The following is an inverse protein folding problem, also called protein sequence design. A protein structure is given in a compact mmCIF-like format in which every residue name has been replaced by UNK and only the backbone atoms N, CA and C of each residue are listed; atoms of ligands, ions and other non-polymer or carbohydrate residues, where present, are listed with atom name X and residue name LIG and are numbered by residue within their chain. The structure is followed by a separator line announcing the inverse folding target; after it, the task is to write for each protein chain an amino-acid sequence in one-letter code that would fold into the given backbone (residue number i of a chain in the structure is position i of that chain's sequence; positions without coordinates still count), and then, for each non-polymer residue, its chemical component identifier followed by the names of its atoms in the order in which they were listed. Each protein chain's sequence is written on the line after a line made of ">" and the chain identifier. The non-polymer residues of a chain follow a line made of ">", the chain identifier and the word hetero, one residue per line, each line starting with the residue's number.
data_IF_563897586812
#
_entry.id   IF_563897586812
#
_cell.length_a   1.000
_cell.length_b   1.000
_cell.length_c   1.000
_cell.angle_alpha   90.00
_cell.angle_beta   90.00
_cell.angle_gamma   90.00
#
_symmetry.space_group_name_H-M   'P 1'
#
loop_
_entity.id
_entity.type
_entity.pdbx_description
1 polymer ?
#
# COMPACT_ATOMS: atom_id res chain seq x y z
N UNK A 1 36.41 -16.12 -2.88
CA UNK A 1 35.13 -16.60 -3.23
C UNK A 1 33.77 -15.59 -2.62
N UNK A 2 34.26 -15.66 -1.29
CA UNK A 2 33.40 -15.37 0.04
C UNK A 2 32.81 -13.67 -0.07
N UNK A 3 33.40 -13.02 0.02
CA UNK A 3 33.35 -11.57 0.14
C UNK A 3 32.33 -10.65 -1.12
N UNK A 4 32.30 -11.49 -2.18
CA UNK A 4 31.39 -10.81 -3.79
C UNK A 4 29.85 -10.71 -2.87
N UNK A 5 29.38 -11.67 -2.31
CA UNK A 5 28.13 -11.71 -2.05
C UNK A 5 27.61 -10.52 -0.66
N UNK A 6 28.47 -10.11 -0.07
CA UNK A 6 27.79 -9.28 0.79
C UNK A 6 27.44 -7.80 0.49
N UNK A 7 27.85 -7.22 -0.94
CA UNK A 7 27.55 -6.01 -1.38
C UNK A 7 25.75 -6.05 -1.75
N UNK A 8 24.93 -6.81 -1.73
CA UNK A 8 23.20 -6.42 -1.77
C UNK A 8 22.89 -6.23 0.02
N UNK A 9 23.50 -6.61 0.84
CA UNK A 9 23.13 -5.79 2.21
C UNK A 9 23.80 -4.05 2.73
N UNK A 10 22.86 -3.33 1.96
CA UNK A 10 22.96 -1.99 2.20
C UNK A 10 23.35 -1.27 3.96
N UNK A 11 23.13 -2.60 4.55
CA UNK A 11 23.26 -2.70 5.59
C UNK A 11 24.68 -2.75 6.28
N UNK A 12 25.97 -3.30 5.92
CA UNK A 12 27.25 -3.77 6.05
C UNK A 12 28.16 -2.80 6.64
N UNK A 13 27.79 -1.57 6.07
CA UNK A 13 28.76 -0.93 6.60
C UNK A 13 28.63 -0.04 7.75
N UNK A 14 27.28 0.40 8.21
CA UNK A 14 26.53 0.70 9.66
C UNK A 14 26.82 -0.24 10.51
N UNK A 15 27.13 -1.77 10.36
CA UNK A 15 27.54 -3.00 11.25
C UNK A 15 28.68 -2.71 11.62
N UNK A 16 29.80 -2.67 10.04
CA UNK A 16 31.40 -2.13 10.32
C UNK A 16 31.70 -1.44 11.62
N UNK A 17 31.03 0.00 11.50
CA UNK A 17 30.91 0.98 11.98
C UNK A 17 30.92 0.74 13.28
N UNK A 18 29.97 0.39 13.92
CA UNK A 18 29.50 0.16 15.15
C UNK A 18 30.24 -0.67 15.58
N UNK A 19 30.41 -2.43 14.85
CA UNK A 19 31.22 -3.17 16.09
C UNK A 19 32.81 -2.43 15.83
N UNK A 20 33.46 -1.56 14.66
CA UNK A 20 34.10 -1.25 15.52
C UNK A 20 34.60 -0.09 16.79
N UNK A 21 33.36 1.02 16.62
CA UNK A 21 33.36 1.71 17.88
C UNK A 21 32.93 0.78 19.05
N UNK A 22 32.15 -0.49 19.09
CA UNK A 22 31.85 -1.46 20.13
C UNK A 22 33.03 -1.81 20.76
N UNK A 23 34.33 -2.20 19.88
CA UNK A 23 35.53 -2.88 20.22
C UNK A 23 36.36 -1.82 20.83
N UNK A 24 36.55 -0.55 20.06
CA UNK A 24 37.24 0.53 20.66
C UNK A 24 36.80 0.99 21.92
N UNK A 25 35.96 0.61 22.39
CA UNK A 25 35.55 0.97 23.74
C UNK A 25 36.28 0.05 24.81
N UNK A 26 36.47 -0.58 25.18
CA UNK A 26 36.96 -1.83 25.92
C UNK A 26 38.56 -1.58 25.74
N UNK A 27 39.09 -1.43 24.47
CA UNK A 27 40.26 -1.31 23.71
C UNK A 27 40.77 -0.07 24.55
N UNK A 28 40.17 1.15 24.50
CA UNK A 28 40.39 2.47 25.07
C UNK A 28 40.09 2.55 26.48
N UNK A 29 39.99 1.78 26.70
CA UNK A 29 40.43 1.48 28.99
C UNK A 29 41.31 0.23 29.32
N UNK A 30 41.15 -0.74 28.38
CA UNK A 30 41.98 -1.94 28.97
C UNK A 30 43.68 -1.35 28.40
N UNK A 31 43.50 -0.67 27.32
CA UNK A 31 44.91 -1.14 26.46
C UNK A 31 45.28 0.82 26.75
N UNK A 32 45.05 1.43 26.69
CA UNK A 32 45.34 2.59 26.72
C UNK A 32 45.27 3.71 28.02
N UNK A 33 44.13 2.97 28.82
CA UNK A 33 44.06 3.57 30.40
C UNK A 33 43.42 4.79 29.72
N UNK A 34 42.44 4.89 29.15
CA UNK A 34 41.94 6.43 28.69
C UNK A 34 40.58 6.51 28.86
N UNK A 35 39.98 6.71 30.26
CA UNK A 35 38.76 6.70 29.92
C UNK A 35 37.98 8.14 29.39
N UNK A 36 38.44 8.88 29.10
CA UNK A 36 37.60 9.94 27.93
C UNK A 36 37.83 9.48 26.77
N UNK A 37 38.60 8.71 26.47
CA UNK A 37 38.79 8.50 24.42
C UNK A 37 37.04 7.55 24.68
N UNK A 38 37.26 6.48 26.06
CA UNK A 38 36.18 5.34 25.71
C UNK A 38 35.13 6.28 25.88
N UNK A 39 34.73 7.04 26.82
CA UNK A 39 33.37 7.96 26.51
C UNK A 39 32.76 8.74 25.33
N UNK A 40 33.94 9.43 24.79
CA UNK A 40 33.65 9.57 23.39
C UNK A 40 32.93 8.55 22.31
N UNK A 41 33.80 7.45 22.31
CA UNK A 41 33.21 7.00 21.64
C UNK A 41 31.90 5.83 22.08
N UNK A 42 31.66 6.13 23.34
CA UNK A 42 30.39 5.73 23.61
C UNK A 42 29.19 5.92 23.02
N UNK A 43 29.17 7.91 23.24
CA UNK A 43 28.82 9.16 22.74
C UNK A 43 28.28 9.11 21.36
N UNK A 44 29.45 8.77 21.16
CA UNK A 44 29.51 8.62 19.22
C UNK A 44 28.57 7.75 18.81
N UNK A 45 28.73 6.55 19.67
CA UNK A 45 27.98 5.16 19.09
C UNK A 45 26.70 5.26 18.67
N UNK A 46 26.00 6.21 20.31
CA UNK A 46 24.32 6.30 20.69
C UNK A 46 24.20 7.68 19.33
N UNK A 47 24.98 8.46 19.18
CA UNK A 47 24.66 9.35 18.29
C UNK A 47 24.40 8.63 17.09
N UNK A 48 25.25 7.89 16.39
CA UNK A 48 25.25 7.27 15.16
C UNK A 48 24.19 6.41 15.07
N UNK A 49 23.78 5.33 16.33
CA UNK A 49 22.73 4.51 16.30
C UNK A 49 21.81 5.32 15.77
N UNK A 50 21.36 6.25 16.64
CA UNK A 50 19.77 7.14 16.30
C UNK A 50 20.03 7.67 15.36
N UNK A 51 20.99 8.19 14.14
CA UNK A 51 20.76 8.28 13.17
C UNK A 51 20.56 7.50 11.94
N UNK A 52 21.20 6.27 12.16
CA UNK A 52 21.53 5.01 11.25
C UNK A 52 19.68 4.41 11.23
N UNK A 53 19.20 4.52 12.73
CA UNK A 53 18.05 4.22 13.04
C UNK A 53 16.83 4.88 11.71
N UNK A 54 16.85 6.55 12.53
CA UNK A 54 16.56 7.37 11.59
C UNK A 54 16.46 7.06 10.10
N UNK A 55 17.34 6.81 9.23
CA UNK A 55 17.89 5.96 7.87
C UNK A 55 16.79 5.09 7.68
N UNK A 56 17.11 4.27 8.49
CA UNK A 56 16.44 2.64 8.25
C UNK A 56 15.10 3.13 8.04
N UNK A 57 14.52 3.67 9.15
CA UNK A 57 12.70 4.28 9.11
C UNK A 57 12.49 4.82 7.50
N UNK A 58 13.37 5.50 7.58
CA UNK A 58 12.97 6.56 6.14
C UNK A 58 13.26 5.29 5.38
N UNK A 59 14.23 4.66 4.89
CA UNK A 59 13.93 3.75 4.02
C UNK A 59 12.94 2.27 4.07
N UNK A 60 11.95 2.37 4.72
CA UNK A 60 11.86 0.95 5.54
C UNK A 60 10.30 1.79 4.97
N UNK A 61 9.89 2.64 5.25
CA UNK A 61 8.64 3.69 5.01
C UNK A 61 8.73 3.93 3.46
N UNK A 62 9.35 4.01 3.06
CA UNK A 62 9.95 4.01 1.02
C UNK A 62 9.36 2.78 0.74
N UNK A 63 10.47 1.80 1.50
CA UNK A 63 10.18 0.52 0.57
C UNK A 63 8.81 -0.17 1.16
N UNK A 64 7.96 0.20 2.01
CA UNK A 64 6.77 -0.08 2.26
C UNK A 64 5.83 1.00 1.16
N UNK A 65 5.59 0.15 0.16
CA UNK A 65 4.84 1.21 -0.93
C UNK A 65 3.51 1.12 -0.44
N UNK A 66 3.14 1.27 0.58
CA UNK A 66 2.20 2.02 1.37
C UNK A 66 1.08 2.69 0.62
N UNK A 67 0.94 2.57 -0.77
CA UNK A 67 -0.26 3.79 -1.32
C UNK A 67 -0.86 4.02 -0.16
N UNK A 68 -1.06 5.22 0.46
CA UNK A 68 -2.31 5.49 1.57
C UNK A 68 -3.62 5.14 0.83
N UNK A 69 -4.30 4.86 1.39
CA UNK A 69 -5.99 4.79 0.91
C UNK A 69 -6.86 6.06 0.62
N UNK A 70 -6.89 6.21 -0.48
CA UNK A 70 -8.39 7.37 -0.42
C UNK A 70 -8.90 7.14 0.51
N UNK A 71 -9.44 8.16 1.20
CA UNK A 71 -10.54 8.60 2.07
C UNK A 71 -11.84 9.10 0.87
N UNK A 72 -12.76 8.18 1.25
CA UNK A 72 -14.05 8.75 0.66
C UNK A 72 -14.40 10.25 1.14
N UNK A 73 -14.78 10.94 0.53
CA UNK A 73 -15.46 12.29 0.96
C UNK A 73 -17.07 11.98 1.42
N UNK A 74 -17.52 12.96 1.85
CA UNK A 74 -19.13 12.82 2.49
C UNK A 74 -20.33 12.56 1.16
N UNK A 75 -19.68 13.69 -0.27
CA UNK A 75 -20.29 13.36 -1.38
C UNK A 75 -20.22 12.13 -2.31
N UNK A 76 -18.89 11.36 -2.03
CA UNK A 76 -18.63 10.33 -2.86
C UNK A 76 -19.53 9.17 -1.95
N UNK A 77 -20.12 9.30 -0.63
CA UNK A 77 -20.63 8.42 0.37
C UNK A 77 -22.00 8.83 -0.15
N UNK A 78 -22.63 9.76 -0.20
CA UNK A 78 -24.43 10.01 -0.63
C UNK A 78 -24.24 9.36 -2.01
N UNK A 79 -23.20 9.98 -3.15
CA UNK A 79 -23.56 9.12 -4.28
C UNK A 79 -23.53 7.81 -4.24
N UNK A 80 -22.34 6.86 -3.24
CA UNK A 80 -22.19 5.59 -3.54
C UNK A 80 -24.17 4.91 -3.04
N UNK A 81 -24.12 5.60 -1.49
CA UNK A 81 -26.07 5.69 -1.22
C UNK A 81 -27.24 5.84 -1.87
N UNK A 82 -26.91 6.58 -2.80
CA UNK A 82 -27.98 6.76 -3.91
C UNK A 82 -27.82 5.89 -5.23
N UNK A 83 -26.83 5.77 -5.99
CA UNK A 83 -26.55 4.41 -6.33
C UNK A 83 -26.74 3.05 -6.40
N UNK A 84 -26.28 2.84 -5.20
CA UNK A 84 -26.54 1.17 -4.87
C UNK A 84 -27.17 1.61 -3.51
N UNK A 85 -28.64 1.13 -3.63
CA UNK A 85 -29.58 0.90 -2.48
C UNK A 85 -28.81 -0.20 -1.89
N UNK A 86 -28.32 -1.52 -2.33
CA UNK A 86 -27.91 -2.30 -1.67
C UNK A 86 -27.42 -2.28 -0.83
N UNK A 87 -26.17 -1.09 -0.95
CA UNK A 87 -25.15 -0.38 0.35
C UNK A 87 -25.67 -0.41 1.34
N UNK A 88 -26.80 0.25 1.27
CA UNK A 88 -27.63 1.26 2.52
C UNK A 88 -28.08 -0.34 3.46
N UNK A 89 -28.58 -1.36 2.80
CA UNK A 89 -28.84 -2.38 3.54
C UNK A 89 -27.82 -3.91 3.97
N UNK A 90 -26.47 -3.02 4.09
CA UNK A 90 -25.49 -3.92 4.22
C UNK A 90 -25.40 -3.03 6.02
N UNK A 91 -24.55 -4.18 7.00
CA UNK A 91 -24.22 -3.69 8.17
C UNK A 91 -23.09 -2.58 8.21
N UNK A 92 -22.98 -1.78 9.18
CA UNK A 92 -21.85 -0.77 9.16
C UNK A 92 -20.94 -1.28 9.29
N UNK A 93 -20.36 -2.52 9.85
CA UNK A 93 -18.82 -2.92 10.14
C UNK A 93 -18.91 -3.43 8.19
N UNK A 94 -19.49 -4.07 7.43
CA UNK A 94 -19.46 -4.14 6.11
C UNK A 94 -19.29 -3.27 5.19
N UNK A 95 -19.98 -1.76 5.99
CA UNK A 95 -20.11 -0.79 4.88
C UNK A 95 -18.40 -0.27 5.13
N UNK A 96 -18.04 -0.52 6.15
CA UNK A 96 -16.82 0.53 6.48
C UNK A 96 -15.96 -0.18 5.51
N UNK A 97 -16.09 -1.87 5.70
CA UNK A 97 -14.88 -2.60 4.82
C UNK A 97 -15.18 -2.11 3.65
N UNK A 98 -16.45 -2.34 2.84
CA UNK A 98 -16.22 -2.09 1.48
C UNK A 98 -15.59 -0.74 1.48
N UNK A 99 -15.83 0.66 2.08
CA UNK A 99 -15.24 1.73 2.12
C UNK A 99 -13.78 1.47 1.81
N UNK A 100 -13.14 0.77 3.09
CA UNK A 100 -11.63 0.58 3.10
C UNK A 100 -11.32 0.19 1.90
N UNK A 101 -11.91 -1.05 1.39
CA UNK A 101 -11.26 -1.59 -0.04
C UNK A 101 -11.57 -1.04 -0.91
N UNK A 102 -12.58 -0.10 -1.57
CA UNK A 102 -12.81 1.25 -2.62
C UNK A 102 -11.48 2.18 -2.59
N UNK A 103 -11.43 2.59 -1.04
CA UNK A 103 -10.10 3.74 -1.10
C UNK A 103 -8.78 2.94 -1.32
N UNK A 104 -8.45 1.59 -1.26
CA UNK A 104 -7.10 0.57 -1.48
C UNK A 104 -7.05 0.51 -3.14
N UNK A 105 -8.17 0.14 -3.85
CA UNK A 105 -8.51 0.22 -5.05
C UNK A 105 -8.36 1.44 -5.87
N UNK A 106 -8.86 2.52 -5.41
CA UNK A 106 -8.15 3.76 -5.59
C UNK A 106 -7.01 4.80 -5.78
N UNK A 107 -6.69 4.27 -4.78
CA UNK A 107 -5.19 4.32 -5.22
C UNK A 107 -4.14 3.34 -5.36
N UNK A 108 -4.71 2.32 -5.70
CA UNK A 108 -3.06 1.57 -6.68
C UNK A 108 -3.82 1.19 -7.55
N UNK A 109 -5.29 0.92 -8.11
CA UNK A 109 -5.64 0.39 -9.63
C UNK A 109 -5.62 1.45 -10.99
N UNK A 110 -5.50 1.47 -12.21
CA UNK A 110 -5.82 2.61 -12.69
C UNK A 110 -7.60 2.16 -13.46
N UNK A 111 -8.06 3.35 -13.50
CA UNK A 111 -9.56 2.72 -13.60
C UNK A 111 -9.50 3.72 -15.23
N UNK A 112 -10.07 2.62 -16.07
CA UNK A 112 -9.77 3.59 -17.71
C UNK A 112 -11.13 3.28 -18.38
N UNK A 113 -11.39 4.18 -19.10
CA UNK A 113 -12.58 4.33 -20.37
C UNK A 113 -12.38 3.04 -21.65
N UNK A 114 -13.42 2.66 -22.35
CA UNK A 114 -13.07 2.29 -23.43
C UNK A 114 -12.20 2.87 -24.40
N UNK A 115 -11.65 4.34 -24.09
CA UNK A 115 -10.48 4.70 -25.26
C UNK A 115 -9.49 4.95 -24.32
N UNK A 116 -9.24 4.14 -23.45
CA UNK A 116 -7.96 4.31 -22.24
C UNK A 116 -7.85 5.38 -21.37
N UNK A 117 -8.96 6.51 -21.39
CA UNK A 117 -8.93 7.77 -20.99
C UNK A 117 -9.13 7.49 -19.39
N UNK A 118 -8.80 8.21 -18.50
CA UNK A 118 -9.39 8.16 -16.74
C UNK A 118 -10.40 8.22 -16.55
N UNK A 119 -11.07 6.95 -16.03
CA UNK A 119 -12.68 7.57 -15.21
C UNK A 119 -12.84 8.85 -14.76
N UNK A 120 -14.00 9.37 -14.79
CA UNK A 120 -14.05 10.75 -13.32
C UNK A 120 -13.95 9.75 -11.79
N UNK A 121 -13.98 10.46 -10.91
CA UNK A 121 -13.91 9.93 -9.77
C UNK A 121 -15.08 8.77 -9.37
N UNK A 122 -16.27 9.14 -9.73
CA UNK A 122 -17.48 8.65 -9.24
C UNK A 122 -17.63 7.32 -9.78
N UNK A 123 -17.77 7.34 -11.56
CA UNK A 123 -17.07 6.38 -11.78
C UNK A 123 -16.33 5.25 -11.27
N UNK A 124 -14.90 5.52 -11.46
CA UNK A 124 -13.89 4.58 -10.73
C UNK A 124 -14.61 4.39 -9.20
N UNK A 125 -15.54 4.75 -8.51
CA UNK A 125 -15.78 4.21 -7.28
C UNK A 125 -17.30 3.79 -7.23
N UNK A 126 -17.81 3.25 -8.49
CA UNK A 126 -19.11 2.80 -9.04
C UNK A 126 -18.03 1.18 -9.38
N UNK A 127 -17.22 1.26 -10.03
CA UNK A 127 -16.63 -0.14 -11.17
C UNK A 127 -15.78 -0.38 -9.57
N UNK A 128 -14.97 0.01 -8.62
CA UNK A 128 -14.52 -0.39 -7.48
C UNK A 128 -15.46 -0.93 -6.48
N UNK A 129 -16.65 -0.06 -6.00
CA UNK A 129 -17.49 -0.63 -5.26
C UNK A 129 -18.22 -2.49 -6.00
N UNK A 130 -18.56 -2.49 -7.16
CA UNK A 130 -19.26 -3.40 -7.98
C UNK A 130 -17.59 -4.39 -7.91
N UNK A 131 -16.41 -4.09 -8.07
CA UNK A 131 -15.52 -5.48 -7.94
C UNK A 131 -15.51 -5.97 -6.56
N UNK A 132 -15.87 -5.22 -5.47
CA UNK A 132 -15.73 -5.63 -4.30
C UNK A 132 -16.42 -6.55 -3.72
N UNK A 133 -17.72 -6.17 -4.00
CA UNK A 133 -18.93 -6.71 -4.12
C UNK A 133 -18.75 -8.22 -4.25
N UNK A 134 -18.56 -8.58 -5.88
CA UNK A 134 -18.50 -9.62 -6.55
C UNK A 134 -16.78 -10.20 -5.90
N UNK A 135 -16.13 -9.74 -5.57
CA UNK A 135 -14.90 -10.56 -4.85
C UNK A 135 -14.47 -10.33 -3.87
N UNK A 136 -15.92 -11.03 -2.56
CA UNK A 136 -15.66 -10.87 -1.44
C UNK A 136 -14.96 -12.08 -1.03
N UNK A 137 -13.58 -11.34 -0.68
CA UNK A 137 -12.63 -12.48 0.35
C UNK A 137 -12.28 -12.38 1.50
N UNK A 138 -11.64 -12.96 2.81
CA UNK A 138 -11.42 -12.37 4.00
C UNK A 138 -9.67 -11.53 3.31
N UNK A 139 -9.06 -11.99 2.64
CA UNK A 139 -7.59 -12.18 1.82
C UNK A 139 -7.76 -10.71 1.01
N UNK A 140 -8.05 -9.87 1.03
CA UNK A 140 -8.21 -8.72 -0.16
C UNK A 140 -6.40 -8.13 -0.10
N UNK A 141 -6.27 -8.57 -2.11
CA UNK A 141 -4.98 -7.83 -2.09
C UNK A 141 -4.93 -7.34 -3.84
N UNK A 142 -4.52 -6.52 -3.34
CA UNK A 142 -4.66 -5.30 -4.89
C UNK A 142 -3.09 -5.31 -5.30
N UNK A 143 -2.84 -4.88 -6.64
CA UNK A 143 -2.00 -4.88 -7.26
C UNK A 143 -2.13 -3.43 -7.87
N UNK A 144 -0.75 -2.73 -8.05
CA UNK A 144 -0.37 -1.89 -9.04
C UNK A 144 -0.68 -2.06 -10.06
N UNK A 145 -0.47 -3.24 -10.99
CA UNK A 145 -0.29 -3.57 -12.16
C UNK A 145 -2.12 -3.88 -12.66
N UNK A 146 -2.90 -3.64 -12.18
CA UNK A 146 -4.57 -3.75 -12.38
C UNK A 146 -5.11 -3.06 -13.05
N UNK A 147 -5.46 -3.00 -14.16
CA UNK A 147 -6.38 -2.05 -14.76
C UNK A 147 -7.13 -2.29 -15.49
N UNK A 148 -8.90 -1.58 -14.38
CA UNK A 148 -10.07 -1.76 -14.19
C UNK A 148 -10.93 -0.93 -15.18
N UNK A 149 -11.64 -1.74 -16.74
CA UNK A 149 -12.00 -0.74 -17.91
C UNK A 149 -13.57 -0.44 -17.09
N UNK A 150 -14.15 0.65 -17.72
CA UNK A 150 -15.63 0.86 -17.61
C UNK A 150 -15.84 1.40 -18.93
N UNK A 151 -16.59 1.05 -19.70
CA UNK A 151 -17.14 1.06 -21.08
C UNK A 151 -18.22 0.80 -21.46
N UNK A 152 -19.13 1.68 -22.63
CA UNK A 152 -20.08 1.46 -23.20
C UNK A 152 -20.32 0.22 -24.18
N UNK A 153 -19.40 -0.08 -24.60
CA UNK A 153 -19.46 -1.44 -26.02
C UNK A 153 -18.96 -2.71 -25.43
N UNK A 154 -19.09 -3.52 -25.68
CA UNK A 154 -18.39 -5.19 -25.19
C UNK A 154 -17.54 -5.28 -25.66
N UNK A 155 -16.57 -4.30 -26.64
CA UNK A 155 -15.28 -4.61 -27.60
C UNK A 155 -14.03 -4.01 -26.89
N UNK A 156 -13.85 -4.03 -25.85
CA UNK A 156 -12.27 -4.17 -25.13
C UNK A 156 -11.44 -5.17 -25.27
N UNK A 157 -10.54 -5.49 -25.74
CA UNK A 157 -9.83 -6.30 -25.20
C UNK A 157 -9.42 -7.35 -24.46
N UNK A 158 -10.13 -8.32 -23.88
CA UNK A 158 -10.34 -9.01 -22.55
C UNK A 158 -8.81 -9.09 -21.84
N UNK A 159 -8.11 -9.48 -22.83
CA UNK A 159 -6.59 -10.11 -21.85
C UNK A 159 -5.82 -9.28 -21.39
N UNK A 160 -5.89 -7.83 -21.20
CA UNK A 160 -5.46 -7.12 -20.86
C UNK A 160 -6.11 -6.29 -19.02
N UNK A 161 -7.10 -5.87 -19.26
CA UNK A 161 -7.75 -5.73 -17.93
C UNK A 161 -8.27 -6.46 -16.96
N UNK A 162 -7.93 -6.38 -15.49
CA UNK A 162 -7.76 -7.55 -14.69
C UNK A 162 -9.53 -7.47 -14.43
N UNK A 163 -10.33 -6.07 -14.96
CA UNK A 163 -11.73 -5.83 -14.34
C UNK A 163 -12.35 -5.55 -15.44
N UNK A 164 -13.48 -5.92 -15.81
CA UNK A 164 -14.14 -5.15 -17.00
C UNK A 164 -15.76 -4.83 -16.62
N UNK A 165 -16.14 -3.88 -16.58
CA UNK A 165 -17.85 -3.72 -16.65
C UNK A 165 -18.23 -2.89 -17.74
N UNK A 166 -19.28 -3.43 -18.29
CA UNK A 166 -19.73 -2.50 -19.48
C UNK A 166 -21.10 -1.95 -19.01
N UNK A 167 -21.78 -0.76 -19.61
CA UNK A 167 -22.91 -0.25 -19.16
C UNK A 167 -23.75 -1.04 -19.01
N UNK A 168 -24.14 -1.92 -20.07
CA UNK A 168 -25.11 -2.75 -19.54
C UNK A 168 -25.13 -3.70 -18.08
N UNK A 169 -23.89 -4.42 -18.19
CA UNK A 169 -23.94 -4.87 -16.61
C UNK A 169 -23.71 -4.40 -15.63
N UNK A 170 -23.32 -3.19 -15.67
CA UNK A 170 -23.73 -2.19 -14.41
C UNK A 170 -24.50 -1.98 -13.94
N UNK A 171 -26.07 -1.47 -15.22
CA UNK A 171 -27.13 -1.40 -14.99
C UNK A 171 -27.85 -2.45 -14.25
N UNK A 172 -27.78 -3.57 -14.43
CA UNK A 172 -28.35 -4.95 -13.96
C UNK A 172 -27.36 -5.26 -12.52
N UNK A 173 -26.27 -4.88 -12.47
CA UNK A 173 -25.81 -5.10 -11.22
C UNK A 173 -26.19 -3.81 -9.70
N UNK A 174 -26.39 -2.74 -10.33
CA UNK A 174 -26.44 -1.62 -9.71
C UNK A 174 -27.86 -1.87 -8.62
N UNK A 175 -28.62 -2.27 -8.61
CA UNK A 175 -29.54 -3.26 -8.41
C UNK A 175 -29.65 -4.18 -7.05
N UNK A 176 -29.10 -5.14 -7.13
CA UNK A 176 -28.24 -6.47 -7.18
C UNK A 176 -27.06 -6.74 -6.22
N UNK A 177 -26.34 -6.31 -6.68
CA UNK A 177 -24.54 -6.22 -5.93
C UNK A 177 -24.57 -6.18 -4.90
N UNK A 178 -24.53 -7.16 -3.60
CA UNK A 178 -24.01 -6.90 -2.45
C UNK A 178 -23.08 -7.86 -2.13
N UNK A 179 -22.22 -7.89 -0.48
CA UNK A 179 -21.45 -8.60 -0.87
C UNK A 179 -22.00 -10.08 -0.42
N UNK A 180 -21.88 -11.14 -1.23
CA UNK A 180 -21.65 -12.56 -0.67
C UNK A 180 -20.70 -13.09 0.09
N UNK A 181 -21.71 -13.01 1.23
CA UNK A 181 -20.76 -13.86 2.74
C UNK A 181 -21.28 -15.52 2.59
N UNK A 182 -19.93 -16.08 1.95
CA UNK A 182 -20.08 -17.72 2.35
C UNK A 182 -20.07 -18.15 3.96
#
# INVERSE_FOLDING_TARGET
>A
MILNKVTDYRFSLWIAVFSFLLVSIPLSVMVFDNLWLAKIFGATLVILLLFALRFWFSVARNRNNIVPRVILNKNDLFDLHKDFNSFKEVTSADQDIILNRIGILLAKVKFVDGNHQLLERREAIQVAYVYVCENWTDDFNVNADWIFSFSNSKKSNESSFKFSLSTENFENKKAIVKPLKH
#
